data_IF_022993562214
#
_entry.id   IF_022993562214
#
_cell.length_a   1.000
_cell.length_b   1.000
_cell.length_c   1.000
_cell.angle_alpha   90.00
_cell.angle_beta   90.00
_cell.angle_gamma   90.00
#
_symmetry.space_group_name_H-M   'P 1'
#
loop_
_entity.id
_entity.type
_entity.pdbx_description
1 polymer ?
#
# COMPACT_ATOMS: atom_id res chain seq x y z
N UNK A 1 13.68 12.10 3.57
CA UNK A 1 13.22 12.00 2.45
C UNK A 1 13.08 13.71 1.80
N UNK A 2 12.22 14.13 2.17
CA UNK A 2 11.97 15.49 1.62
C UNK A 2 13.02 16.66 1.35
N UNK A 3 13.75 16.72 1.89
CA UNK A 3 15.13 17.40 1.57
C UNK A 3 16.05 17.10 0.54
N UNK A 4 15.92 15.68 0.56
CA UNK A 4 16.79 15.11 -0.94
C UNK A 4 15.96 14.86 -2.17
N UNK A 5 14.34 14.47 -1.91
CA UNK A 5 13.48 14.58 -2.74
C UNK A 5 13.61 15.80 -3.57
N UNK A 6 13.69 17.06 -2.90
CA UNK A 6 13.89 18.76 -3.40
C UNK A 6 15.20 18.58 -4.26
N UNK A 7 16.46 18.08 -4.00
CA UNK A 7 16.84 18.09 -4.28
C UNK A 7 17.42 17.47 -5.72
N UNK A 8 16.84 16.38 -5.64
CA UNK A 8 17.06 15.68 -6.80
C UNK A 8 15.40 15.53 -7.34
N UNK A 9 14.82 16.22 -7.42
CA UNK A 9 13.69 16.73 -8.09
C UNK A 9 13.24 15.35 -8.64
N UNK A 10 12.91 14.63 -7.58
CA UNK A 10 11.64 13.61 -7.84
C UNK A 10 10.00 13.83 -7.37
N UNK A 11 9.32 13.36 -8.11
CA UNK A 11 7.68 13.22 -8.23
C UNK A 11 7.18 13.21 -7.15
N UNK A 12 6.75 12.05 -6.58
CA UNK A 12 6.48 12.03 -5.23
C UNK A 12 7.25 10.77 -4.59
N UNK A 13 7.10 10.73 -2.94
CA UNK A 13 7.08 10.08 -2.19
C UNK A 13 6.24 8.74 -1.61
N UNK A 14 6.04 7.64 -1.77
CA UNK A 14 4.58 7.30 -1.36
C UNK A 14 5.05 6.62 -0.13
N UNK A 15 4.40 6.93 1.05
CA UNK A 15 4.89 6.26 2.22
C UNK A 15 3.98 5.08 2.72
N UNK A 16 4.14 4.37 3.23
CA UNK A 16 2.75 3.21 3.31
C UNK A 16 2.47 3.49 4.61
N UNK A 17 2.69 3.47 5.84
CA UNK A 17 2.31 4.18 6.78
C UNK A 17 3.27 3.78 7.85
N UNK A 18 2.99 3.93 9.10
CA UNK A 18 3.57 4.39 10.32
C UNK A 18 4.71 5.61 10.86
N UNK A 19 3.65 6.51 9.76
CA UNK A 19 4.55 8.20 9.65
C UNK A 19 3.96 9.26 11.08
N UNK A 20 2.88 8.51 12.04
CA UNK A 20 2.32 9.04 13.42
C UNK A 20 3.27 8.84 14.31
N UNK A 21 4.70 9.39 14.77
CA UNK A 21 5.29 9.28 15.54
C UNK A 21 4.73 10.22 16.53
N UNK A 22 4.96 10.28 18.20
CA UNK A 22 4.98 11.39 18.93
C UNK A 22 5.42 12.71 18.57
N UNK A 23 6.45 12.78 17.61
CA UNK A 23 7.45 14.18 17.53
C UNK A 23 6.58 14.87 15.99
N UNK A 24 5.81 14.15 15.34
CA UNK A 24 4.56 14.55 14.47
C UNK A 24 6.04 14.04 12.79
N UNK A 25 4.83 14.53 11.66
CA UNK A 25 5.62 15.21 10.29
C UNK A 25 5.61 16.50 10.51
N UNK A 26 6.25 17.33 10.12
CA UNK A 26 6.07 19.13 9.88
C UNK A 26 6.17 18.18 8.46
N UNK A 27 5.55 18.31 7.66
CA UNK A 27 5.00 18.27 6.08
C UNK A 27 3.32 18.21 5.84
N UNK A 28 3.37 19.06 4.37
CA UNK A 28 1.92 19.11 3.70
C UNK A 28 2.27 17.49 3.23
N UNK A 29 1.24 16.85 3.51
CA UNK A 29 0.72 15.61 3.11
C UNK A 29 -0.34 16.04 1.99
N UNK A 30 -0.08 15.33 0.56
CA UNK A 30 -1.00 16.01 -0.36
C UNK A 30 -2.13 14.35 -0.46
N UNK A 31 -3.33 14.62 0.15
CA UNK A 31 -4.51 13.94 0.27
C UNK A 31 -5.04 13.81 -1.29
N UNK A 32 -5.79 12.90 -1.73
CA UNK A 32 -6.54 12.57 -3.51
C UNK A 32 -7.03 14.09 -4.18
N UNK A 33 -7.47 14.96 -3.79
CA UNK A 33 -7.67 15.84 -4.64
C UNK A 33 -6.88 17.30 -4.73
N UNK A 34 -5.91 17.07 -5.14
CA UNK A 34 -5.25 18.63 -5.86
C UNK A 34 -5.27 18.12 -7.45
N UNK A 35 -5.97 18.52 -8.05
CA UNK A 35 -6.39 18.71 -9.73
C UNK A 35 -6.21 19.91 -10.45
N UNK A 36 -4.81 20.01 -10.48
CA UNK A 36 -4.18 21.61 -11.31
C UNK A 36 -4.96 21.09 -13.04
N UNK A 37 -6.03 21.56 -13.15
CA UNK A 37 -6.57 21.49 -14.91
C UNK A 37 -5.46 21.29 -15.83
N UNK A 38 -4.77 20.57 -15.79
CA UNK A 38 -3.88 20.39 -17.89
C UNK A 38 -4.75 19.48 -18.37
N UNK A 39 -4.92 19.78 -19.83
CA UNK A 39 -5.52 19.05 -20.42
C UNK A 39 -4.83 18.29 -21.19
N UNK A 40 -3.48 18.07 -21.43
CA UNK A 40 -2.16 17.95 -21.89
C UNK A 40 -2.27 16.47 -21.03
N UNK A 41 -2.30 16.11 -20.31
CA UNK A 41 -2.12 14.96 -18.96
C UNK A 41 -2.92 13.19 -19.62
N UNK A 42 -3.93 13.46 -20.87
CA UNK A 42 -4.46 12.62 -21.46
C UNK A 42 -3.85 10.93 -21.62
N UNK A 43 -2.83 10.95 -21.66
CA UNK A 43 -2.76 9.63 -21.40
C UNK A 43 -1.57 9.11 -19.41
N UNK A 44 -3.20 9.33 -18.95
CA UNK A 44 -2.62 8.48 -17.77
C UNK A 44 -2.16 7.29 -17.59
N UNK A 45 -0.58 7.44 -17.58
CA UNK A 45 0.29 6.26 -17.40
C UNK A 45 0.28 5.22 -15.99
N UNK A 46 -0.17 6.16 -14.89
CA UNK A 46 -0.61 5.42 -13.88
C UNK A 46 -1.50 6.39 -13.27
N UNK A 47 -2.43 5.38 -12.57
CA UNK A 47 -3.07 5.97 -11.40
C UNK A 47 -3.11 5.15 -10.14
N UNK A 48 -2.76 6.14 -8.76
CA UNK A 48 -2.95 5.47 -7.92
C UNK A 48 -4.12 5.46 -6.15
N UNK A 49 -4.53 4.33 -6.12
CA UNK A 49 -5.51 4.14 -5.88
C UNK A 49 -4.72 3.78 -3.82
N UNK A 50 -5.37 4.85 -2.76
CA UNK A 50 -4.96 4.43 -1.57
C UNK A 50 -5.98 4.24 -0.86
N UNK A 51 -6.08 2.84 -0.58
CA UNK A 51 -6.70 2.32 0.55
C UNK A 51 -6.68 2.37 1.86
N UNK A 52 -7.18 2.64 3.08
CA UNK A 52 -7.23 1.99 4.56
C UNK A 52 -7.29 1.08 4.47
N UNK A 53 -5.97 0.15 4.82
CA UNK A 53 -5.86 -1.07 5.25
C UNK A 53 -6.11 -1.81 6.90
N UNK A 54 -6.82 -0.76 7.48
CA UNK A 54 -6.36 -0.80 8.93
C UNK A 54 -8.08 -1.51 9.51
N UNK A 55 -8.79 -1.34 8.58
CA UNK A 55 -10.27 -1.97 8.93
C UNK A 55 -10.22 -3.08 8.69
N UNK A 56 -9.43 -3.58 8.15
CA UNK A 56 -8.84 -5.16 7.54
C UNK A 56 -8.37 -6.08 8.75
N UNK A 57 -8.12 -5.66 9.46
CA UNK A 57 -7.02 -5.64 10.18
C UNK A 57 -7.89 -6.06 11.44
N UNK A 58 -8.38 -7.69 11.78
CA UNK A 58 -9.50 -7.92 12.96
C UNK A 58 -9.11 -7.76 14.56
N UNK A 59 -7.79 -7.86 14.50
CA UNK A 59 -6.96 -7.79 15.97
C UNK A 59 -7.14 -6.43 16.56
N UNK A 60 -6.91 -5.03 15.77
CA UNK A 60 -7.21 -3.93 16.15
C UNK A 60 -8.64 -3.93 16.99
N UNK A 61 -9.43 -4.18 16.74
CA UNK A 61 -10.84 -4.29 16.72
C UNK A 61 -11.18 -4.36 18.54
N UNK A 62 -9.98 -5.75 18.72
CA UNK A 62 -10.30 -6.27 20.19
C UNK A 62 -8.82 -6.41 20.93
N UNK A 63 -7.89 -5.78 20.64
CA UNK A 63 -6.65 -6.06 21.11
C UNK A 63 -6.91 -4.67 22.51
N UNK A 64 -5.91 -4.55 23.16
CA UNK A 64 -5.71 -3.89 24.62
C UNK A 64 -4.94 -2.96 24.96
N UNK A 65 -3.98 -3.07 23.86
CA UNK A 65 -2.80 -2.34 24.37
C UNK A 65 -2.51 -0.95 23.09
N UNK A 66 -3.38 -0.73 22.49
CA UNK A 66 -3.80 0.35 21.72
C UNK A 66 -5.13 0.73 21.95
N UNK A 67 -5.21 1.89 21.70
CA UNK A 67 -6.80 2.87 21.90
C UNK A 67 -6.77 3.29 20.15
N UNK A 68 -8.28 2.30 19.35
CA UNK A 68 -8.06 3.24 18.05
C UNK A 68 -9.63 3.84 18.29
N UNK A 69 -9.74 4.42 17.12
CA UNK A 69 -10.79 5.47 17.33
C UNK A 69 -11.76 4.57 15.87
N UNK A 70 -13.06 4.03 16.28
CA UNK A 70 -13.47 3.32 15.37
C UNK A 70 -15.13 4.19 14.48
N UNK A 71 -15.54 5.13 15.23
CA UNK A 71 -16.70 5.50 14.91
C UNK A 71 -16.61 6.09 13.50
N UNK A 72 -16.06 6.43 13.01
CA UNK A 72 -16.28 6.49 11.41
C UNK A 72 -15.92 5.12 10.40
N UNK A 73 -15.93 3.74 11.15
CA UNK A 73 -15.76 2.78 10.64
C UNK A 73 -16.97 2.08 10.84
N UNK A 74 -17.27 1.89 12.29
CA UNK A 74 -18.80 1.06 12.71
C UNK A 74 -19.81 1.71 11.52
N UNK A 75 -20.70 0.77 11.23
CA UNK A 75 -20.62 -0.95 11.61
C UNK A 75 -19.60 -1.50 10.33
N UNK A 76 -18.20 -1.80 10.95
CA UNK A 76 -17.35 -2.40 10.23
C UNK A 76 -17.76 -3.14 8.68
N UNK A 77 -18.52 -4.35 8.77
CA UNK A 77 -18.78 -4.88 7.95
C UNK A 77 -19.65 -4.37 6.76
N UNK A 78 -20.28 -2.90 7.41
CA UNK A 78 -21.08 -2.00 6.18
C UNK A 78 -19.83 -0.94 5.65
N UNK A 79 -18.78 -0.90 6.30
CA UNK A 79 -17.59 -0.28 6.22
C UNK A 79 -16.64 -0.75 5.00
N UNK A 80 -16.03 -1.75 5.52
CA UNK A 80 -15.32 -2.71 4.15
C UNK A 80 -16.30 -2.75 3.05
N UNK A 81 -17.81 -2.96 3.27
CA UNK A 81 -18.27 -3.47 1.73
C UNK A 81 -18.39 -1.99 1.00
N UNK A 82 -18.67 -1.35 1.60
CA UNK A 82 -18.70 0.01 0.74
C UNK A 82 -17.30 0.53 0.34
N UNK A 83 -15.89 0.34 1.17
CA UNK A 83 -14.91 0.50 0.52
C UNK A 83 -14.59 -0.69 -0.36
N UNK A 84 -14.73 -1.26 -0.60
CA UNK A 84 -14.71 -2.46 -1.84
C UNK A 84 -15.17 -2.14 -2.93
N UNK A 85 -16.59 -1.83 -2.94
CA UNK A 85 -17.37 -1.45 -4.04
C UNK A 85 -16.66 -0.19 -4.52
N UNK A 86 -16.30 0.98 -3.87
CA UNK A 86 -16.01 2.25 -4.37
C UNK A 86 -14.97 2.24 -4.79
N UNK A 87 -14.30 1.64 -4.10
CA UNK A 87 -12.71 1.00 -5.24
C UNK A 87 -12.64 0.17 -6.70
N UNK A 88 -13.50 -0.76 -5.91
CA UNK A 88 -13.75 -1.67 -7.46
C UNK A 88 -14.80 -0.44 -8.77
N UNK A 89 -15.58 0.09 -8.76
CA UNK A 89 -15.83 1.58 -9.25
C UNK A 89 -14.80 2.51 -9.68
N UNK A 90 -13.82 3.25 -9.15
CA UNK A 90 -12.22 3.96 -9.37
C UNK A 90 -12.05 3.14 -9.84
N UNK A 91 -11.61 1.67 -10.01
CA UNK A 91 -10.60 0.69 -10.69
C UNK A 91 -11.20 1.14 -11.86
N UNK A 92 -13.15 0.64 -12.17
CA UNK A 92 -13.70 0.42 -13.51
C UNK A 92 -13.55 1.51 -14.20
N UNK A 93 -13.70 2.73 -13.85
CA UNK A 93 -13.34 4.02 -14.55
C UNK A 93 -12.59 4.40 -14.93
N UNK A 94 -11.25 4.20 -13.85
CA UNK A 94 -10.05 4.39 -14.65
C UNK A 94 -9.56 3.62 -16.10
N UNK A 95 -9.24 4.91 -17.23
CA UNK A 95 -8.77 4.67 -18.53
C UNK A 95 -7.25 4.10 -18.21
N UNK A 96 -6.68 4.59 -16.84
CA UNK A 96 -5.05 4.83 -16.99
C UNK A 96 -4.35 3.06 -17.17
N UNK A 97 -2.94 3.24 -17.85
CA UNK A 97 -2.39 1.85 -18.30
C UNK A 97 -2.47 0.98 -16.81
N UNK A 98 -1.44 1.88 -15.85
CA UNK A 98 -1.32 1.23 -14.13
C UNK A 98 -2.14 1.67 -13.89
N UNK A 99 -2.73 0.57 -12.69
CA UNK A 99 -3.49 0.65 -11.48
C UNK A 99 -2.70 0.33 -10.17
N UNK A 100 -2.48 1.54 -9.54
CA UNK A 100 -1.74 0.51 -8.61
C UNK A 100 -2.42 0.91 -6.88
N UNK A 101 -2.91 -0.28 -6.49
CA UNK A 101 -3.45 -0.13 -5.25
C UNK A 101 -2.39 0.01 -4.12
N UNK A 102 -2.45 1.30 -3.07
CA UNK A 102 -1.03 1.03 -2.31
C UNK A 102 -2.43 1.16 -0.84
N UNK A 103 -1.69 -0.08 -0.04
CA UNK A 103 -2.46 0.08 1.48
C UNK A 103 -1.14 -0.13 2.33
N UNK A 104 -1.75 0.19 3.58
CA UNK A 104 -0.65 0.67 4.61
C UNK A 104 -0.03 -1.22 4.99
N UNK A 105 -0.97 -1.71 5.57
CA UNK A 105 -1.17 -3.30 5.75
C UNK A 105 -0.78 -4.05 4.25
N UNK A 106 0.10 -5.25 4.78
CA UNK A 106 0.41 -6.38 3.34
C UNK A 106 -0.99 -7.20 2.94
N UNK A 107 -1.76 -6.60 1.87
CA UNK A 107 -2.87 -7.25 1.41
C UNK A 107 -2.85 -9.06 1.37
N UNK A 108 -1.80 -9.24 0.60
CA UNK A 108 -0.72 -10.58 1.25
C UNK A 108 0.84 -10.38 1.67
N UNK A 109 1.05 -11.25 2.30
CA UNK A 109 2.18 -11.11 3.34
C UNK A 109 2.87 -12.88 3.17
N UNK A 110 4.03 -12.44 3.01
CA UNK A 110 4.99 -14.20 2.94
C UNK A 110 4.80 -14.05 4.43
N UNK A 111 4.81 -13.74 5.99
CA UNK A 111 4.79 -13.55 6.46
C UNK A 111 3.77 -14.08 7.88
N UNK A 112 3.87 -14.21 9.26
CA UNK A 112 2.72 -14.32 9.85
C UNK A 112 1.46 -13.50 10.05
N UNK A 113 1.78 -12.16 9.21
CA UNK A 113 0.79 -11.60 9.47
C UNK A 113 0.41 -10.61 8.16
N UNK A 114 -0.21 -11.65 7.96
CA UNK A 114 -1.98 -11.10 6.98
C UNK A 114 -2.45 -12.51 6.03
N UNK A 115 -3.28 -12.93 6.86
CA UNK A 115 -3.80 -14.28 6.44
C UNK A 115 -5.61 -13.05 6.20
N UNK A 116 -5.81 -12.60 5.25
CA UNK A 116 -7.07 -11.87 4.98
C UNK A 116 -7.62 -12.54 3.51
N UNK A 117 -8.84 -13.56 3.20
CA UNK A 117 -9.02 -14.28 2.64
C UNK A 117 -9.64 -14.00 1.48
N UNK A 118 -10.25 -12.62 1.51
CA UNK A 118 -11.42 -11.97 1.34
C UNK A 118 -10.72 -11.04 -0.64
N UNK A 119 -9.09 -10.77 -0.78
CA UNK A 119 -8.49 -10.38 -1.32
C UNK A 119 -7.49 -11.25 -2.31
N UNK A 120 -7.27 -12.35 -1.43
CA UNK A 120 -6.01 -13.29 -2.83
C UNK A 120 -6.86 -13.84 -3.30
N UNK A 121 -6.40 -13.46 -4.67
CA UNK A 121 -6.77 -14.74 -5.80
C UNK A 121 -5.59 -15.80 -5.58
N UNK A 122 -5.36 -16.73 -5.96
CA UNK A 122 -4.12 -17.62 -6.49
C UNK A 122 -3.67 -17.96 -7.71
N UNK A 123 -4.17 -17.33 -8.32
CA UNK A 123 -4.47 -17.11 -10.05
C UNK A 123 -4.71 -15.86 -10.68
N UNK A 124 -4.47 -14.63 -9.63
CA UNK A 124 -4.36 -13.42 -10.50
C UNK A 124 -3.13 -12.97 -10.67
N UNK A 125 -2.89 -12.17 -11.91
CA UNK A 125 -1.34 -12.16 -12.51
C UNK A 125 -1.16 -10.45 -11.65
N UNK A 126 -1.95 -9.99 -10.94
CA UNK A 126 -1.58 -9.34 -9.90
C UNK A 126 -0.63 -9.26 -8.90
N UNK A 127 0.38 -8.85 -9.21
CA UNK A 127 1.75 -8.50 -8.44
C UNK A 127 1.35 -7.69 -7.31
N UNK A 128 1.95 -8.52 -6.02
CA UNK A 128 1.84 -7.84 -4.84
C UNK A 128 3.26 -7.49 -4.16
N UNK A 129 3.48 -6.26 -3.86
CA UNK A 129 4.52 -5.85 -3.30
C UNK A 129 4.81 -5.29 -1.94
N UNK A 130 5.77 -5.50 -0.97
CA UNK A 130 5.51 -5.23 0.46
C UNK A 130 7.18 -4.53 0.61
N UNK A 131 6.99 -3.81 0.89
CA UNK A 131 8.39 -2.78 1.74
C UNK A 131 7.60 -2.26 3.23
N UNK A 132 8.84 -2.20 4.29
CA UNK A 132 8.52 -1.62 5.40
C UNK A 132 7.78 -2.68 6.11
N UNK A 133 7.75 -4.12 6.01
CA UNK A 133 7.59 -5.49 6.92
C UNK A 133 8.21 -5.23 8.24
N UNK A 134 8.91 -4.68 8.46
CA UNK A 134 9.50 -4.26 9.94
C UNK A 134 10.75 -4.85 10.10
N UNK A 135 11.66 -4.90 11.11
CA UNK A 135 12.67 -5.02 11.52
C UNK A 135 12.73 -6.60 12.15
N UNK A 136 11.27 -7.36 11.66
CA UNK A 136 11.20 -8.50 12.07
C UNK A 136 10.97 -9.64 11.05
N UNK A 137 11.35 -9.11 10.10
CA UNK A 137 11.84 -9.55 8.46
C UNK A 137 13.28 -10.28 8.54
N UNK A 138 14.43 -9.14 9.35
CA UNK A 138 15.59 -9.29 9.48
C UNK A 138 15.65 -10.23 10.49
N UNK A 139 17.23 -11.21 9.91
CA UNK A 139 17.71 -11.77 10.23
C UNK A 139 16.81 -13.26 10.03
N UNK A 140 16.03 -13.45 9.33
CA UNK A 140 16.18 -14.98 9.27
C UNK A 140 14.93 -15.81 10.47
N UNK A 141 14.12 -14.98 10.95
CA UNK A 141 12.68 -15.69 11.00
C UNK A 141 11.84 -15.98 10.24
N UNK A 142 12.12 -16.18 9.24
CA UNK A 142 11.57 -16.67 7.96
C UNK A 142 11.17 -18.01 8.06
N UNK A 143 11.99 -18.66 9.13
CA UNK A 143 11.70 -20.36 9.43
C UNK A 143 10.22 -21.13 9.05
N UNK A 144 9.29 -19.78 9.27
CA UNK A 144 8.14 -20.80 9.55
C UNK A 144 6.72 -20.20 8.24
N UNK A 145 7.66 -19.70 6.54
CA UNK A 145 7.10 -19.46 5.13
C UNK A 145 6.47 -20.76 4.77
N UNK A 146 5.80 -20.78 4.94
CA UNK A 146 5.10 -22.44 4.57
C UNK A 146 4.58 -22.63 2.74
N UNK A 147 4.60 -21.40 2.39
CA UNK A 147 4.20 -21.44 0.92
C UNK A 147 5.42 -20.32 0.18
N UNK A 148 6.79 -21.01 -0.43
CA UNK A 148 7.55 -20.48 -0.80
C UNK A 148 7.08 -20.29 -2.60
N UNK A 149 6.45 -21.55 -2.71
CA UNK A 149 5.64 -21.01 -4.59
C UNK A 149 4.86 -19.58 -4.61
N UNK A 150 4.88 -19.18 -3.46
CA UNK A 150 3.89 -17.87 -3.89
C UNK A 150 4.75 -16.67 -3.73
N UNK A 151 6.30 -16.64 -3.25
CA UNK A 151 6.99 -16.18 -3.00
C UNK A 151 8.11 -15.79 -4.26
N UNK A 152 7.90 -14.94 -5.17
CA UNK A 152 8.94 -14.83 -6.00
C UNK A 152 10.32 -13.85 -5.82
N UNK A 153 10.69 -13.39 -4.98
CA UNK A 153 11.65 -12.37 -4.66
C UNK A 153 10.96 -12.09 -3.21
N UNK A 154 12.66 -11.87 -2.66
CA UNK A 154 12.34 -11.62 -0.82
C UNK A 154 13.97 -10.98 -0.49
N UNK A 155 14.12 -10.36 -0.21
CA UNK A 155 15.44 -9.32 0.00
C UNK A 155 15.14 -9.25 1.64
N UNK A 156 16.45 -10.17 2.16
CA UNK A 156 16.61 -10.14 3.96
C UNK A 156 17.57 -9.28 4.25
N UNK A 157 17.23 -7.28 3.97
CA UNK A 157 17.21 -6.59 4.55
C UNK A 157 16.38 -5.41 5.33
N UNK A 158 17.12 -4.28 5.17
CA UNK A 158 16.63 -2.74 5.23
C UNK A 158 16.87 -1.75 3.98
N UNK A 159 15.95 -1.33 3.45
CA UNK A 159 15.77 -0.43 2.48
C UNK A 159 15.10 -0.19 2.20
N UNK A 160 15.02 0.52 0.74
CA UNK A 160 13.85 1.12 -0.18
C UNK A 160 13.55 0.62 -1.44
N UNK A 161 12.57 1.01 -2.15
CA UNK A 161 11.97 -0.15 -3.43
C UNK A 161 12.29 1.18 -4.39
N UNK A 162 12.43 1.23 -5.60
CA UNK A 162 11.56 2.48 -6.23
C UNK A 162 11.29 1.41 -7.54
N UNK A 163 10.39 2.35 -8.14
CA UNK A 163 9.23 2.29 -8.94
C UNK A 163 9.34 2.67 -9.94
N UNK A 164 9.93 2.66 -11.11
CA UNK A 164 9.95 3.28 -12.83
C UNK A 164 8.94 2.89 -13.40
N UNK A 165 7.58 3.89 -13.52
CA UNK A 165 6.80 3.52 -15.13
C UNK A 165 6.81 4.17 -16.11
N UNK A 166 7.03 3.63 -17.62
CA UNK A 166 6.80 3.72 -18.81
C UNK A 166 5.41 3.54 -19.03
N UNK A 167 4.68 3.64 -20.15
CA UNK A 167 3.63 3.27 -20.81
C UNK A 167 3.17 1.79 -21.14
N UNK A 168 4.66 1.09 -21.17
CA UNK A 168 5.03 -0.14 -21.90
C UNK A 168 5.53 -1.00 -20.37
N UNK A 169 6.55 -0.70 -19.52
CA UNK A 169 7.18 -1.02 -18.96
C UNK A 169 7.15 -0.74 -17.47
N UNK A 170 7.20 -1.23 -17.02
CA UNK A 170 7.17 -1.26 -14.85
C UNK A 170 8.73 -2.30 -14.29
N UNK A 171 9.75 -1.10 -14.06
CA UNK A 171 10.71 -1.56 -13.20
C UNK A 171 10.76 -0.99 -12.03
N UNK A 172 11.21 -2.33 -11.23
CA UNK A 172 11.38 -2.44 -10.25
C UNK A 172 12.79 -2.50 -9.38
N UNK A 173 13.64 -2.02 -8.46
CA UNK A 173 14.60 -1.51 -8.12
C UNK A 173 14.83 -1.82 -6.23
N UNK A 174 15.62 -2.70 -5.57
CA UNK A 174 15.63 -3.27 -4.86
C UNK A 174 17.03 -3.08 -4.28
#
# INVERSE_FOLDING_TARGET
>A
MGRIGEKLEIDFVISTGDNFYENGLNGVVLGNHDYRGDTEAQLKTAEFFFVDATPFVVSYFFEKDHTYDWQGVSPRGTYLANLLKDLEMSLRESSAKWKIVVGHHAIRSAGHHAWNTLISSKTSAIQFLTSGAGSKAWRGDMKKISNHAAMKFFYDGQGFMSLQLTREDAEFVF
#
